data_IF_310628752214
#
_entry.id   IF_310628752214
#
_cell.length_a   1.000
_cell.length_b   1.000
_cell.length_c   1.000
_cell.angle_alpha   90.00
_cell.angle_beta   90.00
_cell.angle_gamma   90.00
#
_symmetry.space_group_name_H-M   'P 1'
#
loop_
_entity.id
_entity.type
_entity.pdbx_description
1 polymer ?
#
# COMPACT_ATOMS: atom_id res chain seq x y z
N UNK A 1 1.68 6.41 -19.16
CA UNK A 1 1.21 7.79 -19.03
C UNK A 1 2.08 8.63 -18.54
N UNK A 2 2.15 9.72 -19.51
CA UNK A 2 3.59 10.19 -20.03
C UNK A 2 3.57 11.77 -19.85
N UNK A 3 4.02 12.90 -19.70
CA UNK A 3 3.60 14.35 -19.86
C UNK A 3 5.11 14.68 -20.83
N UNK A 4 4.19 15.54 -21.96
CA UNK A 4 4.51 15.73 -23.45
C UNK A 4 4.67 17.50 -23.99
N UNK A 5 5.60 18.04 -24.14
CA UNK A 5 5.52 18.81 -24.97
C UNK A 5 4.86 18.69 -25.97
N UNK A 6 4.12 17.66 -26.59
CA UNK A 6 3.64 17.73 -28.43
C UNK A 6 4.63 16.99 -29.28
N UNK A 7 6.24 16.97 -28.61
CA UNK A 7 6.87 16.36 -29.77
C UNK A 7 7.54 15.30 -29.17
N UNK A 8 8.16 15.55 -27.50
CA UNK A 8 9.33 15.19 -26.71
C UNK A 8 8.47 14.53 -25.48
N UNK A 9 8.63 13.11 -24.73
CA UNK A 9 8.55 13.04 -23.36
C UNK A 9 9.26 13.47 -22.92
N UNK A 10 8.79 14.31 -21.53
CA UNK A 10 9.04 14.95 -20.44
C UNK A 10 9.21 14.26 -19.39
N UNK A 11 8.29 13.91 -19.06
CA UNK A 11 7.96 12.82 -17.76
C UNK A 11 7.71 11.42 -17.69
N UNK A 12 8.19 10.34 -17.54
CA UNK A 12 7.14 9.37 -17.03
C UNK A 12 6.08 9.45 -15.58
N UNK A 13 5.03 10.06 -16.19
CA UNK A 13 4.11 10.38 -14.89
C UNK A 13 4.12 9.52 -13.70
N UNK A 14 3.93 9.82 -12.88
CA UNK A 14 4.73 9.28 -10.87
C UNK A 14 5.35 8.40 -11.27
N UNK A 15 6.89 8.10 -12.19
CA UNK A 15 7.52 7.38 -12.12
C UNK A 15 8.83 8.37 -11.75
N UNK A 16 9.20 8.76 -13.05
CA UNK A 16 10.04 9.78 -13.52
C UNK A 16 10.51 10.97 -14.23
N UNK A 17 11.37 12.15 -13.39
CA UNK A 17 11.35 12.85 -14.41
C UNK A 17 12.30 12.94 -15.59
N UNK A 18 12.21 13.49 -16.58
CA UNK A 18 13.15 13.37 -18.01
C UNK A 18 14.58 14.21 -17.96
N UNK A 19 15.87 13.55 -17.84
CA UNK A 19 16.85 14.28 -17.68
C UNK A 19 16.90 15.68 -18.73
N UNK A 20 16.58 16.05 -19.66
CA UNK A 20 16.47 17.17 -20.89
C UNK A 20 15.59 18.04 -20.15
N UNK A 21 14.81 17.97 -18.83
CA UNK A 21 13.92 19.01 -17.76
C UNK A 21 14.50 18.74 -16.56
N UNK A 22 15.57 18.70 -16.46
CA UNK A 22 15.83 18.13 -15.15
C UNK A 22 16.39 20.04 -14.76
N UNK A 23 16.59 19.56 -13.16
CA UNK A 23 16.90 21.70 -12.63
C UNK A 23 18.56 21.33 -12.77
N UNK A 24 18.67 22.63 -12.86
CA UNK A 24 20.40 22.95 -12.61
C UNK A 24 20.68 24.26 -11.73
N UNK A 25 21.68 24.44 -11.94
CA UNK A 25 22.05 25.72 -10.96
C UNK A 25 21.95 26.55 -11.78
N UNK A 26 21.43 27.31 -12.83
CA UNK A 26 20.79 28.17 -13.51
C UNK A 26 19.84 28.33 -13.76
N UNK A 27 18.88 26.96 -12.95
CA UNK A 27 17.27 27.51 -13.22
C UNK A 27 16.51 28.50 -12.53
N UNK A 28 16.03 29.27 -13.23
CA UNK A 28 15.32 30.08 -12.93
C UNK A 28 13.44 29.64 -12.57
N UNK A 29 12.91 29.15 -13.74
CA UNK A 29 11.61 28.94 -13.64
C UNK A 29 11.18 27.39 -13.61
N UNK A 30 10.83 26.91 -12.32
CA UNK A 30 10.41 25.45 -12.25
C UNK A 30 9.18 25.02 -12.56
N UNK A 31 8.24 23.70 -13.17
CA UNK A 31 7.07 23.42 -13.28
C UNK A 31 7.16 22.22 -11.93
N UNK A 32 6.01 22.27 -11.27
CA UNK A 32 6.22 21.14 -9.96
C UNK A 32 4.54 20.92 -10.31
N UNK A 33 4.94 19.29 -10.03
CA UNK A 33 3.97 18.28 -10.47
C UNK A 33 3.55 17.81 -9.20
N UNK A 34 2.47 18.12 -8.91
CA UNK A 34 1.24 17.69 -7.64
C UNK A 34 -0.24 17.24 -8.15
N UNK A 35 0.30 15.66 -8.00
CA UNK A 35 -0.99 15.18 -8.81
C UNK A 35 -1.54 13.63 -7.75
N UNK A 36 -2.78 13.03 -8.57
CA UNK A 36 -3.40 12.26 -7.77
C UNK A 36 -3.11 11.14 -9.19
N UNK A 37 -2.50 9.68 -9.54
CA UNK A 37 -2.86 8.89 -10.26
C UNK A 37 -3.71 7.66 -10.32
N UNK A 38 -4.22 7.01 -10.52
CA UNK A 38 -4.42 6.00 -10.43
C UNK A 38 -3.53 4.71 -10.56
N UNK A 39 -3.33 4.12 -8.86
CA UNK A 39 -2.37 3.26 -8.96
C UNK A 39 -2.19 1.76 -10.18
N UNK A 40 -3.35 1.45 -10.48
CA UNK A 40 -3.25 0.54 -11.92
C UNK A 40 -3.10 0.86 -13.31
N UNK A 41 -2.41 2.38 -13.41
CA UNK A 41 -2.01 2.70 -14.41
C UNK A 41 -0.77 2.73 -14.36
N UNK A 42 -0.06 2.66 -13.22
CA UNK A 42 1.36 2.51 -12.66
C UNK A 42 2.07 1.62 -11.60
N UNK A 43 1.10 0.82 -11.75
CA UNK A 43 1.71 -0.74 -11.12
C UNK A 43 2.38 -1.56 -12.06
N UNK A 44 3.84 -1.83 -12.25
CA UNK A 44 4.93 -2.85 -12.42
C UNK A 44 5.77 -1.84 -13.49
N UNK A 45 5.08 -0.22 -13.53
CA UNK A 45 5.88 0.49 -14.57
C UNK A 45 6.98 0.75 -14.29
N UNK A 46 7.65 0.96 -12.74
CA UNK A 46 8.94 0.80 -12.28
C UNK A 46 9.77 -0.42 -12.64
N UNK A 47 9.38 -1.20 -12.52
CA UNK A 47 10.08 -2.93 -13.05
C UNK A 47 10.38 -2.82 -14.26
N UNK A 48 9.23 -2.48 -14.99
CA UNK A 48 9.12 -2.33 -16.84
C UNK A 48 10.35 -1.56 -17.40
N UNK A 49 10.61 -0.72 -16.65
CA UNK A 49 11.96 -0.02 -17.42
C UNK A 49 13.28 0.52 -16.52
N UNK A 50 12.76 -0.55 -15.45
CA UNK A 50 13.86 -0.17 -14.71
C UNK A 50 14.33 0.79 -13.55
N UNK A 51 13.13 1.67 -13.88
CA UNK A 51 13.33 2.95 -13.03
C UNK A 51 12.67 2.78 -11.33
N UNK A 52 13.77 2.55 -10.68
CA UNK A 52 13.13 2.76 -8.98
C UNK A 52 13.19 4.12 -8.18
N UNK A 53 11.59 4.94 -8.06
CA UNK A 53 11.85 5.52 -7.73
C UNK A 53 11.07 5.84 -5.93
N UNK A 54 11.36 6.75 -4.98
CA UNK A 54 10.29 6.88 -4.13
C UNK A 54 8.47 7.26 -4.90
N UNK A 55 8.94 8.05 -5.87
CA UNK A 55 7.47 8.25 -6.34
C UNK A 55 6.80 7.13 -7.09
N UNK A 56 7.09 6.37 -7.98
CA UNK A 56 6.25 5.55 -8.48
C UNK A 56 5.83 4.27 -6.96
N UNK A 57 6.83 4.26 -5.84
CA UNK A 57 6.21 3.25 -4.79
C UNK A 57 5.03 3.94 -4.38
N UNK A 58 5.13 5.18 -3.82
CA UNK A 58 4.23 5.77 -3.23
C UNK A 58 2.53 5.71 -4.18
N UNK A 59 3.11 6.13 -5.55
CA UNK A 59 2.19 6.00 -6.83
C UNK A 59 1.03 5.23 -6.81
N UNK A 60 2.12 3.81 -6.75
CA UNK A 60 1.49 2.48 -6.99
C UNK A 60 1.12 2.23 -5.90
N UNK A 61 0.56 2.52 -4.53
CA UNK A 61 0.08 1.97 -3.33
C UNK A 61 -0.92 3.02 -3.45
N UNK A 62 -1.23 3.93 -3.94
CA UNK A 62 -2.12 5.27 -4.00
C UNK A 62 -1.77 6.05 -2.93
N UNK A 63 -2.00 7.53 -3.02
CA UNK A 63 -1.72 8.53 -2.32
C UNK A 63 -3.09 9.30 -2.27
N UNK A 64 -2.86 10.14 -1.16
CA UNK A 64 -4.54 11.06 -1.07
C UNK A 64 -4.82 11.90 -1.80
N UNK A 65 -5.82 11.65 -2.71
CA UNK A 65 -6.18 13.01 -3.50
C UNK A 65 -6.66 13.65 -2.99
N UNK A 66 -7.01 14.08 -1.58
CA UNK A 66 -7.93 15.32 -1.49
C UNK A 66 -6.60 15.85 -0.26
N UNK A 67 -5.23 15.36 -0.39
CA UNK A 67 -4.27 16.31 0.35
C UNK A 67 -2.95 16.96 -0.91
N UNK A 68 -3.64 16.97 -1.86
CA UNK A 68 -2.69 17.59 -2.93
C UNK A 68 -2.51 18.78 -2.59
N UNK A 69 -3.26 19.81 -2.66
CA UNK A 69 -3.41 21.65 -2.36
C UNK A 69 -2.73 21.86 -1.00
N UNK A 70 -2.75 20.73 -0.27
CA UNK A 70 -1.77 20.93 1.47
C UNK A 70 -0.72 20.63 1.17
N UNK A 71 -0.32 19.55 0.35
CA UNK A 71 1.15 19.29 -0.18
C UNK A 71 1.56 20.13 -0.54
N UNK A 72 0.65 20.85 -1.52
CA UNK A 72 1.82 22.16 -2.34
C UNK A 72 1.75 23.49 -1.86
N UNK A 73 1.01 23.43 -1.09
CA UNK A 73 1.28 24.84 -0.20
C UNK A 73 2.33 24.45 0.75
N UNK A 74 2.77 23.23 1.34
CA UNK A 74 3.88 23.20 2.35
C UNK A 74 5.08 22.81 1.44
N UNK A 75 5.09 22.51 0.09
CA UNK A 75 6.20 22.42 -0.35
C UNK A 75 6.38 24.01 -0.71
N UNK A 76 5.69 25.10 -1.15
CA UNK A 76 5.63 26.66 -1.57
C UNK A 76 6.50 26.63 -0.23
N UNK A 77 5.91 26.64 0.53
CA UNK A 77 6.41 27.10 2.30
C UNK A 77 7.64 26.46 2.32
N UNK A 78 7.98 25.77 2.21
CA UNK A 78 9.69 25.01 2.43
C UNK A 78 10.41 25.97 1.35
N UNK A 79 9.93 25.94 0.16
CA UNK A 79 10.61 27.09 -0.76
C UNK A 79 11.59 28.21 -0.46
N UNK A 80 10.10 29.16 0.05
CA UNK A 80 9.95 30.05 0.50
C UNK A 80 11.11 30.31 1.70
N UNK A 81 11.23 29.07 2.27
CA UNK A 81 12.19 29.87 3.62
C UNK A 81 13.97 29.97 2.87
N UNK A 82 13.97 29.31 1.83
CA UNK A 82 15.31 29.00 1.37
C UNK A 82 15.50 30.23 -0.28
N UNK A 83 14.55 30.44 -0.58
CA UNK A 83 14.25 31.65 -1.72
C UNK A 83 13.20 32.28 -2.15
N UNK A 84 13.26 33.72 -2.77
CA UNK A 84 12.52 34.46 -2.37
C UNK A 84 11.65 34.02 -4.13
N UNK A 85 10.16 33.56 -4.34
CA UNK A 85 9.43 33.25 -5.25
C UNK A 85 8.91 34.94 -5.09
N UNK A 86 9.15 35.31 -7.32
CA UNK A 86 8.83 36.37 -7.78
C UNK A 86 7.42 36.25 -8.32
N UNK A 87 7.16 35.24 -9.19
CA UNK A 87 6.00 35.00 -9.84
C UNK A 87 5.55 33.30 -9.37
N UNK A 88 4.01 33.32 -8.87
CA UNK A 88 3.79 32.34 -9.10
C UNK A 88 2.22 31.68 -9.88
N UNK A 89 2.20 30.67 -10.48
CA UNK A 89 0.80 30.02 -11.17
C UNK A 89 0.64 28.82 -10.83
N UNK A 90 -0.78 28.99 -10.71
CA UNK A 90 -1.09 27.63 -10.42
C UNK A 90 -2.46 27.01 -11.60
N UNK A 91 -2.13 25.91 -12.04
CA UNK A 91 -3.05 25.33 -12.86
C UNK A 91 -3.64 23.89 -12.79
N UNK A 92 -5.05 23.58 -12.37
CA UNK A 92 -5.73 22.80 -11.78
C UNK A 92 -6.42 21.81 -12.56
N UNK A 93 -6.00 20.60 -12.92
CA UNK A 93 -7.54 19.98 -13.64
C UNK A 93 -7.99 18.45 -12.86
N UNK A 94 -8.92 18.34 -12.94
CA UNK A 94 -9.68 17.31 -12.25
C UNK A 94 -10.62 16.83 -12.83
N UNK A 95 -9.84 15.09 -13.20
CA UNK A 95 -10.88 14.45 -14.26
C UNK A 95 -11.81 13.59 -13.55
N UNK A 96 -11.82 13.42 -11.99
CA UNK A 96 -12.46 12.44 -11.86
C UNK A 96 -12.14 13.15 -10.54
N UNK A 97 -13.91 13.66 -9.90
CA UNK A 97 -14.05 13.71 -8.30
C UNK A 97 -13.77 12.37 -7.17
N UNK A 98 -13.57 12.71 -5.87
CA UNK A 98 -13.16 12.19 -4.61
C UNK A 98 -14.85 11.30 -4.53
N UNK A 99 -14.71 10.49 -4.39
CA UNK A 99 -15.75 9.53 -3.73
C UNK A 99 -15.56 8.91 -2.60
N UNK A 100 -16.38 9.11 -1.52
CA UNK A 100 -16.30 8.58 -0.04
C UNK A 100 -16.58 7.15 0.20
N UNK A 101 -15.62 6.61 0.56
CA UNK A 101 -15.83 4.96 0.92
C UNK A 101 -16.58 4.93 1.74
N UNK A 102 -17.09 3.81 2.24
CA UNK A 102 -17.64 3.67 3.46
C UNK A 102 -17.70 1.94 4.33
N UNK A 103 -18.41 1.71 5.31
CA UNK A 103 -18.38 0.42 5.41
C UNK A 103 -19.82 0.17 6.36
N UNK A 104 -20.03 -0.72 6.71
CA UNK A 104 -21.51 -0.87 7.10
C UNK A 104 -20.88 -1.06 8.76
N UNK A 105 -21.46 -0.19 9.40
CA UNK A 105 -20.91 -0.15 10.55
C UNK A 105 -22.11 -1.35 11.56
N UNK A 106 -20.87 -2.51 11.74
CA UNK A 106 -21.44 -3.88 12.34
C UNK A 106 -20.45 -4.09 13.54
N UNK A 107 -20.37 -3.19 14.81
CA UNK A 107 -19.46 -3.93 15.75
C UNK A 107 -19.32 -5.59 16.32
N UNK A 108 -20.47 -5.86 16.72
CA UNK A 108 -21.19 -7.47 17.04
C UNK A 108 -19.81 -8.15 16.00
N UNK A 109 -19.71 -8.02 14.43
CA UNK A 109 -19.32 -8.72 13.42
C UNK A 109 -17.21 -8.84 13.77
N UNK A 110 -17.61 -7.53 13.89
CA UNK A 110 -15.71 -6.97 15.01
C UNK A 110 -15.27 -7.68 16.30
N UNK A 111 -16.21 -7.42 16.70
CA UNK A 111 -16.26 -8.73 18.42
C UNK A 111 -16.02 -10.03 17.94
N UNK A 112 -17.09 -10.48 17.05
CA UNK A 112 -16.86 -12.09 16.88
C UNK A 112 -15.44 -12.23 16.00
N UNK A 113 -14.75 -11.44 15.10
CA UNK A 113 -13.27 -11.91 14.42
C UNK A 113 -12.49 -11.77 15.90
N UNK A 114 -12.50 -10.69 16.46
CA UNK A 114 -11.78 -10.57 16.95
C UNK A 114 -11.75 -11.40 18.70
N UNK A 115 -13.29 -11.84 18.84
CA UNK A 115 -13.41 -12.56 20.38
C UNK A 115 -13.13 -12.60 21.18
N UNK A 116 -13.42 -11.23 21.41
CA UNK A 116 -13.85 -10.17 22.62
C UNK A 116 -14.71 -9.26 22.69
N UNK A 117 -15.12 -8.93 23.81
CA UNK A 117 -16.41 -7.70 24.01
C UNK A 117 -15.71 -6.27 23.94
N UNK A 118 -15.97 -5.18 22.89
CA UNK A 118 -15.59 -3.83 23.34
C UNK A 118 -16.09 -3.00 23.66
N UNK A 119 -16.26 -1.98 24.61
CA UNK A 119 -17.00 -1.14 25.11
C UNK A 119 -17.27 -0.22 24.05
N UNK A 120 -18.45 0.42 23.63
CA UNK A 120 -19.06 1.10 22.65
C UNK A 120 -18.16 2.48 22.15
N UNK A 121 -17.90 3.06 23.74
CA UNK A 121 -17.44 4.51 23.77
C UNK A 121 -16.11 4.30 23.52
N UNK A 122 -15.00 3.16 23.72
CA UNK A 122 -13.76 2.59 23.47
C UNK A 122 -13.31 1.89 21.66
N UNK A 123 -14.52 1.20 21.41
CA UNK A 123 -14.61 1.18 19.80
C UNK A 123 -14.65 2.91 18.55
N UNK A 124 -15.53 3.49 19.70
CA UNK A 124 -15.73 4.70 18.53
C UNK A 124 -14.78 5.63 18.58
N UNK A 125 -13.90 5.98 19.75
CA UNK A 125 -13.13 6.28 19.95
C UNK A 125 -11.71 6.04 18.91
N UNK A 126 -11.81 4.66 19.26
CA UNK A 126 -10.33 4.18 18.51
C UNK A 126 -10.63 4.84 17.00
N UNK A 127 -11.76 4.31 16.33
CA UNK A 127 -11.81 4.74 15.14
C UNK A 127 -11.87 5.98 14.91
N UNK A 128 -12.10 6.91 15.48
CA UNK A 128 -12.13 8.16 15.46
C UNK A 128 -10.69 9.07 15.41
N UNK A 129 -10.03 8.03 16.32
CA UNK A 129 -8.67 8.43 16.87
C UNK A 129 -7.75 8.25 15.78
N UNK A 130 -8.41 7.48 14.45
CA UNK A 130 -7.19 6.67 13.10
C UNK A 130 -8.05 7.63 12.17
N UNK A 131 -8.96 8.59 12.57
CA UNK A 131 -9.99 9.56 11.36
C UNK A 131 -10.72 8.88 10.48
N UNK A 132 -11.42 7.59 11.18
CA UNK A 132 -12.74 7.11 10.73
C UNK A 132 -13.66 8.28 11.30
N UNK A 133 -14.85 8.37 10.39
CA UNK A 133 -16.25 9.28 10.94
C UNK A 133 -16.96 8.00 11.04
N UNK A 134 -17.92 7.94 12.27
CA UNK A 134 -18.83 7.19 12.67
C UNK A 134 -19.97 7.51 12.94
N UNK A 135 -21.08 6.92 12.44
CA UNK A 135 -22.49 7.35 12.29
C UNK A 135 -23.21 5.28 12.29
N UNK A 136 -23.88 5.67 11.35
CA UNK A 136 -24.48 4.05 10.91
C UNK A 136 -23.61 3.54 9.81
N UNK A 137 -22.64 4.14 9.26
CA UNK A 137 -21.90 3.67 8.67
C UNK A 137 -20.15 4.30 9.07
N UNK A 138 -19.49 3.51 8.64
CA UNK A 138 -18.07 3.58 9.07
C UNK A 138 -17.99 4.74 7.71
N UNK A 139 -17.76 5.60 7.80
CA UNK A 139 -16.60 6.28 6.62
C UNK A 139 -15.32 7.00 6.61
N UNK A 140 -14.77 5.69 5.85
CA UNK A 140 -13.14 5.63 5.23
C UNK A 140 -12.35 6.66 5.09
N UNK A 141 -11.06 7.57 5.73
CA UNK A 141 -10.76 8.52 5.48
C UNK A 141 -9.95 8.49 3.78
N UNK A 142 -9.54 9.12 3.06
CA UNK A 142 -9.35 9.44 1.67
C UNK A 142 -7.57 9.04 1.89
N UNK A 143 -6.60 8.80 2.95
CA UNK A 143 -5.90 8.74 2.99
C UNK A 143 -5.37 7.45 3.29
N UNK A 144 -7.06 6.39 3.51
CA UNK A 144 -6.59 4.96 3.96
C UNK A 144 -7.25 4.01 2.73
N UNK A 145 -6.72 4.09 2.04
CA UNK A 145 -6.68 3.05 0.49
C UNK A 145 -7.11 1.66 0.73
N UNK A 146 -6.32 1.25 1.61
CA UNK A 146 -6.15 -0.13 2.02
C UNK A 146 -7.46 -1.03 2.90
N UNK A 147 -8.22 0.06 3.40
CA UNK A 147 -9.52 -0.66 4.06
C UNK A 147 -10.85 -0.32 3.28
N UNK A 148 -11.13 -1.56 2.86
CA UNK A 148 -12.15 -2.52 2.42
C UNK A 148 -13.41 -3.07 3.00
N UNK A 149 -13.10 -3.87 3.82
CA UNK A 149 -14.60 -4.26 4.55
C UNK A 149 -14.00 -4.32 6.45
N UNK A 150 -14.83 -5.05 7.05
CA UNK A 150 -14.91 -5.11 8.58
C UNK A 150 -13.59 -5.77 9.24
N UNK A 151 -13.26 -6.74 8.51
CA UNK A 151 -11.66 -7.38 8.69
C UNK A 151 -10.72 -6.55 8.30
N UNK A 152 -10.49 -5.51 8.14
CA UNK A 152 -9.73 -4.86 7.92
C UNK A 152 -9.76 -3.49 9.32
N UNK A 153 -10.97 -3.13 9.89
CA UNK A 153 -11.70 -2.37 10.87
C UNK A 153 -11.04 -3.22 12.10
N UNK A 154 -11.45 -4.76 12.06
CA UNK A 154 -10.86 -5.56 12.89
C UNK A 154 -9.47 -5.34 13.39
N UNK A 155 -9.20 -5.18 12.29
CA UNK A 155 -7.64 -5.55 12.74
C UNK A 155 -7.07 -4.35 13.12
N UNK A 156 -7.71 -2.94 12.84
CA UNK A 156 -7.12 -1.90 13.08
C UNK A 156 -7.23 -1.57 14.49
N UNK A 157 -8.97 -2.02 15.14
CA UNK A 157 -9.22 -1.88 16.48
C UNK A 157 -8.64 -3.13 17.47
N UNK A 158 -7.99 -4.67 16.68
CA UNK A 158 -6.59 -4.91 17.36
C UNK A 158 -5.66 -3.92 17.77
N UNK A 159 -5.01 -3.74 16.85
CA UNK A 159 -3.69 -3.34 16.99
C UNK A 159 -3.94 -1.83 17.64
N UNK A 160 -4.90 -1.04 17.82
CA UNK A 160 -5.09 -0.44 18.92
C UNK A 160 -5.15 -0.86 20.87
N UNK A 161 -5.92 -1.78 20.67
CA UNK A 161 -6.40 -2.62 21.82
C UNK A 161 -4.71 -2.96 22.33
N UNK A 162 -4.01 -3.75 21.14
CA UNK A 162 -3.07 -4.78 21.57
C UNK A 162 -3.32 -5.67 21.18
N UNK A 163 -2.78 -6.78 20.07
CA UNK A 163 -2.75 -7.98 20.46
C UNK A 163 -2.38 -9.05 21.24
N UNK A 164 -2.02 -8.46 22.02
CA UNK A 164 -1.36 -9.57 23.41
C UNK A 164 -2.64 -8.84 24.79
N UNK A 165 -3.94 -8.65 24.20
CA UNK A 165 -4.84 -8.37 25.04
C UNK A 165 -5.54 -9.32 24.66
N UNK A 166 -5.78 -9.94 23.57
CA UNK A 166 -6.98 -10.62 22.75
C UNK A 166 -6.89 -11.95 23.19
N UNK A 167 -7.47 -12.91 23.71
CA UNK A 167 -7.11 -14.26 24.42
C UNK A 167 -6.68 -15.25 22.94
N UNK A 168 -6.03 -16.23 23.51
CA UNK A 168 -5.95 -16.87 22.59
C UNK A 168 -7.12 -18.42 22.55
N UNK A 169 -7.51 -18.14 21.84
CA UNK A 169 -8.59 -19.44 21.75
C UNK A 169 -7.56 -20.79 21.18
N UNK A 170 -7.85 -21.70 22.25
CA UNK A 170 -7.75 -23.20 21.38
C UNK A 170 -8.48 -23.64 20.40
N UNK A 171 -7.53 -23.66 18.78
CA UNK A 171 -8.56 -24.52 17.70
C UNK A 171 -8.85 -25.62 17.91
N UNK A 172 -10.45 -25.82 18.44
CA UNK A 172 -11.23 -27.25 18.35
C UNK A 172 -10.70 -28.12 16.57
N UNK A 173 -9.19 -28.33 17.37
CA UNK A 173 -8.78 -29.01 16.48
C UNK A 173 -9.49 -30.63 15.99
N UNK A 174 -10.55 -30.72 15.65
CA UNK A 174 -11.15 -32.14 15.44
C UNK A 174 -10.01 -32.95 15.10
N UNK A 175 -9.23 -34.31 16.03
CA UNK A 175 -8.32 -34.97 15.67
C UNK A 175 -8.09 -35.45 14.33
N UNK A 176 -7.63 -35.01 13.13
CA UNK A 176 -7.72 -35.92 12.03
C UNK A 176 -6.82 -37.08 12.63
N UNK A 177 -6.78 -38.27 12.06
CA UNK A 177 -5.85 -39.21 12.13
C UNK A 177 -4.56 -38.62 11.32
N UNK A 178 -3.34 -38.49 12.05
CA UNK A 178 -2.07 -38.24 11.83
C UNK A 178 -2.01 -39.25 10.56
N UNK A 179 -2.24 -38.21 8.86
CA UNK A 179 -1.24 -39.15 7.90
C UNK A 179 -0.24 -39.42 8.08
N UNK A 180 -0.37 -40.53 8.01
CA UNK A 180 0.62 -41.83 7.94
C UNK A 180 0.92 -42.67 6.37
N UNK A 181 1.23 -41.23 6.00
CA UNK A 181 2.31 -41.12 4.63
C UNK A 181 3.54 -41.49 4.98
N UNK A 182 3.92 -42.72 5.65
CA UNK A 182 5.42 -43.14 5.86
C UNK A 182 5.85 -43.60 4.31
N UNK A 183 5.30 -43.45 3.06
CA UNK A 183 6.34 -43.64 2.04
C UNK A 183 7.62 -42.84 1.59
N UNK A 184 7.22 -41.82 1.88
CA UNK A 184 8.39 -40.66 1.66
C UNK A 184 9.44 -40.49 2.19
N UNK A 185 9.19 -40.81 4.18
CA UNK A 185 9.74 -41.12 5.06
C UNK A 185 11.00 -42.14 4.76
N UNK A 186 10.35 -43.13 4.30
CA UNK A 186 10.95 -44.52 3.99
C UNK A 186 11.99 -44.25 2.51
N UNK A 187 11.21 -43.86 1.66
CA UNK A 187 12.05 -43.56 0.85
C UNK A 187 13.14 -42.76 1.14
N UNK A 188 13.10 -41.41 1.18
CA UNK A 188 14.30 -40.77 1.91
C UNK A 188 15.37 -41.54 2.84
N UNK A 189 15.02 -42.33 3.69
CA UNK A 189 15.91 -43.28 4.45
C UNK A 189 16.37 -44.38 3.89
N UNK A 190 15.83 -45.07 2.49
CA UNK A 190 16.30 -45.73 1.74
C UNK A 190 17.42 -45.18 0.97
N UNK A 191 17.25 -43.95 0.16
CA UNK A 191 18.29 -43.20 -0.44
C UNK A 191 19.04 -42.96 0.29
N UNK A 192 18.92 -42.32 1.78
CA UNK A 192 20.22 -41.95 2.51
C UNK A 192 20.99 -43.16 2.79
N UNK A 193 20.67 -44.51 2.86
CA UNK A 193 20.71 -45.55 3.25
C UNK A 193 21.91 -45.70 2.23
N UNK A 194 21.79 -45.64 0.50
CA UNK A 194 22.46 -45.53 -0.42
C UNK A 194 23.80 -44.50 -0.52
N UNK A 195 23.87 -43.69 0.17
CA UNK A 195 24.68 -42.34 0.32
C UNK A 195 23.95 -41.12 -1.00
N UNK A 196 22.88 -41.04 -0.75
CA UNK A 196 22.57 -40.21 -1.72
C UNK A 196 21.96 -38.84 -0.90
N UNK A 197 22.35 -37.72 -1.03
CA UNK A 197 21.58 -36.57 0.09
C UNK A 197 20.59 -36.14 -0.69
N UNK A 198 19.66 -35.29 0.60
CA UNK A 198 18.70 -34.82 -0.24
C UNK A 198 18.96 -32.84 -0.22
N UNK A 199 18.54 -32.74 -0.83
CA UNK A 199 18.77 -30.62 -1.32
C UNK A 199 17.69 -30.42 -1.86
N UNK A 200 17.25 -29.14 -0.98
CA UNK A 200 16.17 -28.33 -1.14
C UNK A 200 16.94 -27.62 -2.71
N UNK A 201 15.87 -27.05 -3.67
CA UNK A 201 16.60 -26.32 -4.68
C UNK A 201 15.45 -25.28 -4.79
N UNK A 202 16.12 -23.88 -5.44
CA UNK A 202 15.11 -23.32 -5.88
C UNK A 202 13.83 -23.61 -6.96
N UNK A 203 12.58 -23.86 -7.01
CA UNK A 203 11.77 -24.50 -7.87
C UNK A 203 11.42 -23.76 -8.78
N UNK A 204 12.40 -22.71 -9.29
CA UNK A 204 12.16 -21.58 -10.73
C UNK A 204 14.03 -21.80 -11.07
N UNK A 205 13.79 -22.16 -12.49
CA UNK A 205 14.69 -22.31 -13.16
C UNK A 205 14.26 -21.46 -14.43
N UNK A 206 15.11 -20.93 -15.46
CA UNK A 206 15.17 -20.16 -16.51
C UNK A 206 15.30 -21.50 -17.28
N UNK A 207 15.12 -20.81 -18.73
CA UNK A 207 14.95 -22.23 -19.87
C UNK A 207 16.07 -22.45 -20.27
N UNK A 208 17.12 -21.08 -19.83
CA UNK A 208 18.88 -21.39 -20.48
C UNK A 208 19.59 -22.41 -19.43
N UNK A 209 19.00 -22.60 -18.00
CA UNK A 209 19.45 -23.38 -16.80
C UNK A 209 18.88 -24.85 -17.03
N UNK A 210 18.23 -24.96 -17.43
CA UNK A 210 18.13 -26.15 -18.48
C UNK A 210 18.36 -27.27 -19.51
N UNK A 211 19.33 -26.19 -19.83
CA UNK A 211 20.22 -27.01 -20.82
C UNK A 211 21.82 -27.63 -20.24
#
# INVERSE_FOLDING_TARGET
LVFTDGNNVLNLAGVMGGESTSCNNDTKKVLIECAFFKPKSLIGKSIKYDLNSEAAHKFERGVDSLMLENTLRRFISIVEDHTKITNLSLYQKVYQDYESKYIKNDKPKVEKILGIEINDDIYTKILENLGFSMDEKIIIPSFRHDVEDLNHIAEEVARVIGYNKIPLRNLDILSREPYQNNNEDTLRLLLASKGFYETINYPFESEEERS
#
